data_IF_808999711208
#
_entry.id   IF_808999711208
#
_cell.length_a   1.000
_cell.length_b   1.000
_cell.length_c   1.000
_cell.angle_alpha   90.00
_cell.angle_beta   90.00
_cell.angle_gamma   90.00
#
_symmetry.space_group_name_H-M   'P 1'
#
loop_
_entity.id
_entity.type
_entity.pdbx_description
1 polymer ?
#
# COMPACT_ATOMS: atom_id res chain seq x y z
N UNK A 1 -52.60 -37.61 -2.63
CA UNK A 1 -53.53 -37.86 -2.49
C UNK A 1 -53.40 -38.59 -1.26
N UNK A 2 -54.62 -38.29 0.29
CA UNK A 2 -54.53 -39.34 1.40
C UNK A 2 -53.73 -38.11 2.27
N UNK A 3 -54.41 -36.85 3.05
CA UNK A 3 -56.24 -36.76 3.36
C UNK A 3 -56.08 -37.16 4.86
N UNK A 4 -55.94 -36.18 6.24
CA UNK A 4 -56.42 -36.55 6.90
C UNK A 4 -56.13 -37.12 8.45
N UNK A 5 -56.17 -36.00 9.67
CA UNK A 5 -57.25 -35.61 10.28
C UNK A 5 -56.62 -35.17 11.76
N UNK A 6 -57.56 -33.94 11.89
CA UNK A 6 -57.74 -32.92 13.04
C UNK A 6 -56.99 -33.83 14.88
N UNK A 7 -56.81 -33.19 15.47
CA UNK A 7 -57.69 -32.53 16.78
C UNK A 7 -56.87 -32.35 17.86
N UNK A 8 -56.80 -30.92 18.86
CA UNK A 8 -58.43 -30.63 19.40
C UNK A 8 -57.78 -30.09 21.07
N UNK A 9 -57.72 -28.29 20.43
CA UNK A 9 -58.16 -27.72 21.90
C UNK A 9 -58.84 -28.07 22.75
N UNK A 10 -58.80 -27.81 24.35
CA UNK A 10 -59.23 -26.54 25.28
C UNK A 10 -58.29 -26.59 26.28
N UNK A 11 -58.50 -24.66 26.28
CA UNK A 11 -59.54 -23.71 27.41
C UNK A 11 -59.06 -24.15 28.95
N UNK A 12 -59.45 -22.38 29.45
CA UNK A 12 -58.45 -22.09 30.46
C UNK A 12 -58.94 -22.43 31.75
N UNK A 13 -58.10 -21.77 33.11
CA UNK A 13 -58.44 -21.21 33.72
C UNK A 13 -57.64 -20.42 34.74
N UNK A 14 -58.30 -19.17 34.69
CA UNK A 14 -58.07 -18.10 35.69
C UNK A 14 -57.98 -18.50 37.06
N UNK A 15 -57.04 -18.08 37.65
CA UNK A 15 -57.25 -18.03 39.51
C UNK A 15 -56.50 -16.90 40.19
N UNK A 16 -57.00 -16.07 40.26
CA UNK A 16 -56.34 -14.62 41.08
C UNK A 16 -56.34 -15.23 42.26
N UNK A 17 -55.15 -15.25 43.04
CA UNK A 17 -55.10 -14.98 44.38
C UNK A 17 -53.48 -14.21 45.34
N UNK A 18 -54.71 -12.74 45.47
CA UNK A 18 -54.64 -12.24 46.14
C UNK A 18 -54.32 -12.15 47.42
N UNK A 19 -53.31 -12.40 47.98
CA UNK A 19 -51.70 -12.07 49.11
C UNK A 19 -51.61 -11.13 49.46
N UNK A 20 -51.83 -10.02 50.22
CA UNK A 20 -51.26 -8.65 50.59
C UNK A 20 -50.14 -9.28 52.12
N UNK A 21 -49.17 -9.66 51.24
CA UNK A 21 -48.15 -9.52 52.58
C UNK A 21 -47.28 -8.16 52.31
N UNK A 22 -47.75 -7.43 53.81
CA UNK A 22 -47.25 -6.33 54.21
C UNK A 22 -45.71 -6.79 54.63
N UNK A 23 -44.36 -5.80 53.52
CA UNK A 23 -42.94 -6.09 53.97
C UNK A 23 -42.56 -4.60 54.35
N UNK A 24 -41.24 -5.20 55.23
CA UNK A 24 -40.52 -3.68 55.61
C UNK A 24 -39.94 -3.34 54.85
N UNK A 25 -40.10 -1.72 54.30
CA UNK A 25 -39.08 -1.07 53.38
C UNK A 25 -37.43 -1.34 54.53
N UNK A 26 -36.73 -2.01 53.81
CA UNK A 26 -35.13 -2.03 53.64
C UNK A 26 -35.12 -1.52 52.33
N UNK A 27 -34.43 0.18 52.91
CA UNK A 27 -34.06 1.27 52.15
C UNK A 27 -31.99 0.43 52.03
N UNK A 28 -32.45 0.01 50.51
CA UNK A 28 -31.61 -0.84 50.21
C UNK A 28 -30.88 0.26 48.87
N UNK A 29 -29.33 1.20 49.72
CA UNK A 29 -28.95 1.96 48.75
C UNK A 29 -27.99 1.59 47.74
N UNK A 30 -28.76 1.11 46.42
CA UNK A 30 -28.22 0.53 45.64
C UNK A 30 -27.13 2.21 45.07
N UNK A 31 -25.70 1.12 45.81
CA UNK A 31 -24.69 1.42 45.09
C UNK A 31 -24.39 1.09 43.42
N UNK A 32 -25.09 1.50 42.75
CA UNK A 32 -25.00 1.71 41.17
C UNK A 32 -22.99 1.32 40.77
N UNK A 33 -22.51 0.81 40.55
CA UNK A 33 -21.37 0.34 39.78
C UNK A 33 -21.34 1.46 38.93
N UNK A 34 -21.03 3.10 39.12
CA UNK A 34 -20.37 3.42 38.19
C UNK A 34 -19.48 2.81 36.96
N UNK A 35 -19.55 2.06 36.68
CA UNK A 35 -19.11 1.80 34.92
C UNK A 35 -19.52 3.20 34.63
N UNK A 36 -18.41 4.20 34.56
CA UNK A 36 -18.02 5.08 33.21
C UNK A 36 -17.77 4.00 32.14
N UNK A 37 -18.72 3.75 31.45
CA UNK A 37 -18.52 3.22 30.19
C UNK A 37 -17.75 4.42 29.25
N UNK A 38 -16.17 4.20 29.25
CA UNK A 38 -15.49 5.16 28.62
C UNK A 38 -15.60 4.74 27.25
N UNK A 39 -16.27 5.67 26.66
CA UNK A 39 -17.39 5.84 25.24
C UNK A 39 -15.94 6.65 24.90
N UNK A 40 -15.28 5.32 24.52
CA UNK A 40 -13.88 5.36 23.44
C UNK A 40 -14.60 5.64 22.24
N UNK A 41 -15.08 7.14 21.65
CA UNK A 41 -15.42 7.64 20.51
C UNK A 41 -14.29 7.14 19.94
N UNK A 42 -13.70 5.87 19.35
CA UNK A 42 -13.11 5.58 17.65
C UNK A 42 -14.16 6.09 17.03
N UNK A 43 -14.05 7.38 16.53
CA UNK A 43 -14.58 7.76 15.07
C UNK A 43 -14.66 6.28 13.75
N UNK A 44 -15.21 5.70 13.93
CA UNK A 44 -15.24 5.21 12.19
C UNK A 44 -15.42 5.16 11.67
N UNK A 45 -13.96 5.80 11.00
CA UNK A 45 -14.27 6.61 9.53
C UNK A 45 -15.21 5.99 8.37
N UNK A 46 -16.22 5.39 8.03
CA UNK A 46 -17.34 4.96 6.96
C UNK A 46 -16.92 5.65 6.16
N UNK A 47 -16.59 7.36 5.77
CA UNK A 47 -16.50 7.87 4.37
C UNK A 47 -14.98 7.29 3.96
N UNK A 48 -15.46 6.21 3.09
CA UNK A 48 -14.51 5.46 2.14
C UNK A 48 -13.92 6.50 1.29
N UNK A 49 -13.36 7.66 2.00
CA UNK A 49 -13.04 9.00 0.76
C UNK A 49 -12.28 8.08 -0.40
N UNK A 50 -12.71 8.08 -1.54
CA UNK A 50 -11.85 7.95 -3.12
C UNK A 50 -10.41 8.07 -2.59
N UNK A 51 -9.53 7.24 -2.38
CA UNK A 51 -8.03 7.43 -2.23
C UNK A 51 -7.21 8.26 -3.13
N UNK A 52 -7.77 8.07 -4.51
CA UNK A 52 -7.10 8.96 -5.02
C UNK A 52 -7.37 10.58 -5.06
N UNK A 53 -8.87 10.49 -4.67
CA UNK A 53 -9.24 12.33 -4.47
C UNK A 53 -8.33 12.50 -3.26
N UNK A 54 -8.39 12.06 -1.70
CA UNK A 54 -7.95 12.06 -1.02
C UNK A 54 -6.27 12.89 -0.85
N UNK A 55 -5.36 11.59 -1.82
CA UNK A 55 -4.17 11.60 -1.96
C UNK A 55 -4.05 12.88 -2.99
N UNK A 56 -4.44 13.38 -4.05
CA UNK A 56 -4.52 14.31 -4.38
C UNK A 56 -4.69 15.79 -3.94
N UNK A 57 -5.11 15.87 -3.02
CA UNK A 57 -5.40 17.03 -2.01
C UNK A 57 -4.24 17.73 -1.67
N UNK A 58 -3.11 17.10 -1.62
CA UNK A 58 -2.19 17.40 -1.45
C UNK A 58 -0.52 16.87 -2.33
N UNK A 59 -0.98 16.11 -2.72
CA UNK A 59 0.36 15.60 -3.65
C UNK A 59 0.28 16.02 -5.17
N UNK A 60 0.69 16.89 -5.45
CA UNK A 60 0.73 17.63 -6.90
C UNK A 60 1.48 16.54 -7.68
N UNK A 61 0.85 16.52 -8.95
CA UNK A 61 0.86 15.83 -10.01
C UNK A 61 1.06 16.41 -11.44
N UNK A 62 1.46 17.48 -11.30
CA UNK A 62 1.56 18.25 -12.62
C UNK A 62 3.15 17.83 -12.44
N UNK A 63 3.68 18.57 -14.01
CA UNK A 63 5.16 18.39 -14.26
C UNK A 63 6.32 19.15 -13.57
N UNK A 64 7.28 18.24 -13.08
CA UNK A 64 8.51 18.59 -12.88
C UNK A 64 9.45 19.29 -13.93
N UNK A 65 9.17 20.13 -14.08
CA UNK A 65 10.38 20.73 -15.23
C UNK A 65 11.61 21.19 -14.16
N UNK A 66 12.59 20.76 -14.74
CA UNK A 66 13.93 20.13 -14.72
C UNK A 66 14.59 21.77 -13.86
N UNK A 67 13.58 22.54 -13.48
CA UNK A 67 14.22 24.09 -13.02
C UNK A 67 13.65 24.61 -11.60
N UNK A 68 13.10 23.77 -11.03
CA UNK A 68 12.46 24.27 -9.92
C UNK A 68 12.83 23.09 -8.54
N UNK A 69 13.21 24.15 -7.21
CA UNK A 69 13.67 23.79 -6.06
C UNK A 69 12.38 23.52 -5.55
N UNK A 70 12.91 22.44 -4.69
CA UNK A 70 11.97 21.67 -3.26
C UNK A 70 11.14 22.72 -2.64
N UNK A 71 10.23 23.26 -3.09
CA UNK A 71 9.22 23.12 -2.25
C UNK A 71 7.73 23.19 -2.72
N UNK A 72 6.90 22.47 -1.51
CA UNK A 72 5.38 22.80 -1.60
C UNK A 72 4.85 22.14 -2.53
N UNK A 73 4.39 20.78 -2.10
CA UNK A 73 3.45 19.60 -2.25
C UNK A 73 3.63 18.94 -3.53
N UNK A 74 5.16 18.10 -3.73
CA UNK A 74 5.06 17.00 -4.75
C UNK A 74 6.90 16.78 -5.26
N UNK A 75 7.03 16.22 -3.74
CA UNK A 75 8.42 15.48 -3.24
C UNK A 75 8.96 15.17 -4.54
N UNK A 76 10.19 14.92 -4.47
CA UNK A 76 11.48 14.11 -5.44
C UNK A 76 10.81 13.00 -6.00
N UNK A 77 9.62 12.18 -5.27
CA UNK A 77 9.81 11.03 -5.63
C UNK A 77 8.37 10.66 -6.18
N UNK A 78 7.31 11.80 -6.35
CA UNK A 78 6.09 11.84 -7.50
C UNK A 78 5.89 12.56 -8.44
N UNK A 79 7.10 12.79 -9.33
CA UNK A 79 6.96 12.49 -10.65
C UNK A 79 5.17 12.47 -11.54
N UNK A 80 4.42 13.92 -11.62
CA UNK A 80 3.47 13.13 -12.39
C UNK A 80 1.61 12.35 -12.20
N UNK A 81 1.35 12.90 -12.78
CA UNK A 81 -0.46 12.25 -12.04
C UNK A 81 -0.20 11.65 -13.34
N UNK A 82 -0.91 10.22 -12.12
CA UNK A 82 -1.23 8.88 -12.45
C UNK A 82 -1.89 8.75 -13.87
N UNK A 83 -1.40 8.75 -14.85
CA UNK A 83 -2.21 8.23 -16.20
C UNK A 83 -1.50 7.33 -16.60
N UNK A 84 -0.53 6.56 -15.89
CA UNK A 84 0.00 5.19 -16.48
C UNK A 84 -0.70 3.81 -16.55
N UNK A 85 -0.90 2.93 -17.40
CA UNK A 85 -1.34 1.54 -17.87
C UNK A 85 -2.63 1.74 -16.71
N UNK A 86 -2.30 1.67 -15.75
CA UNK A 86 -2.53 0.99 -14.06
C UNK A 86 -3.77 2.03 -13.90
N UNK A 87 -4.27 3.02 -14.37
CA UNK A 87 -5.25 3.83 -13.92
C UNK A 87 -6.63 3.42 -14.90
N UNK A 88 -6.31 2.20 -15.87
CA UNK A 88 -7.18 1.95 -16.66
C UNK A 88 -7.89 0.32 -16.40
N UNK A 89 -7.45 0.03 -15.00
CA UNK A 89 -7.09 -1.59 -14.52
C UNK A 89 -7.91 -1.41 -13.99
N UNK A 90 -8.61 -2.92 -13.72
CA UNK A 90 -8.68 -3.65 -11.93
C UNK A 90 -7.65 -4.41 -11.53
N UNK A 91 -8.12 -4.19 -10.22
CA UNK A 91 -7.27 -4.82 -9.26
C UNK A 91 -7.30 -6.20 -9.30
N UNK A 92 -6.66 -7.35 -9.71
CA UNK A 92 -6.93 -9.03 -9.97
C UNK A 92 -7.81 -9.29 -8.75
N UNK A 93 -7.29 -8.90 -7.53
CA UNK A 93 -7.62 -9.37 -5.79
C UNK A 93 -8.79 -9.42 -5.52
N UNK A 94 -9.69 -8.12 -6.36
CA UNK A 94 -11.29 -7.60 -5.58
C UNK A 94 -12.13 -7.44 -6.74
N UNK A 95 -11.12 -6.75 -7.61
CA UNK A 95 -12.28 -6.53 -9.20
C UNK A 95 -12.26 -4.68 -8.79
N UNK A 96 -11.76 -4.17 -8.45
CA UNK A 96 -12.18 -2.66 -7.79
C UNK A 96 -11.05 -1.74 -8.67
N UNK A 97 -11.68 -0.81 -8.97
CA UNK A 97 -10.48 0.08 -10.25
C UNK A 97 -9.25 0.36 -9.06
N UNK A 98 -8.21 0.34 -9.92
CA UNK A 98 -6.26 0.58 -9.07
C UNK A 98 -6.57 1.80 -8.47
N UNK A 99 -6.01 2.18 -7.00
CA UNK A 99 -6.43 3.34 -6.58
C UNK A 99 -4.75 3.48 -6.00
N UNK A 100 -4.26 4.55 -5.66
CA UNK A 100 -2.84 5.14 -4.85
C UNK A 100 -2.43 3.82 -4.17
N UNK A 101 -3.59 3.45 -3.11
CA UNK A 101 -3.49 2.42 -1.80
C UNK A 101 -3.00 1.07 -1.99
N UNK A 102 -3.44 0.49 -3.63
CA UNK A 102 -3.04 -0.55 -3.71
C UNK A 102 -1.43 -0.79 -4.40
N UNK A 103 -0.63 0.38 -4.52
CA UNK A 103 0.42 0.29 -4.43
C UNK A 103 1.46 1.23 -3.29
N UNK A 104 0.84 2.08 -3.40
CA UNK A 104 1.86 2.55 -2.14
C UNK A 104 1.44 2.76 -0.20
N UNK A 105 -0.14 2.04 -0.58
CA UNK A 105 -0.37 1.76 0.67
C UNK A 105 -1.29 2.39 1.59
N UNK A 106 -1.18 2.45 3.21
CA UNK A 106 -2.28 3.68 3.65
C UNK A 106 -0.93 4.51 4.37
N UNK A 107 -1.67 5.93 4.23
CA UNK A 107 -0.74 6.60 5.14
C UNK A 107 -1.12 6.65 7.07
N UNK A 108 0.13 7.33 7.44
CA UNK A 108 -0.21 7.16 9.04
C UNK A 108 -0.33 8.55 10.08
N UNK A 109 -0.29 9.08 10.80
CA UNK A 109 -0.45 10.47 11.29
C UNK A 109 0.56 11.09 11.07
N UNK A 110 1.93 10.35 11.27
CA UNK A 110 2.77 10.80 10.71
C UNK A 110 3.65 10.89 9.42
N UNK A 111 2.98 10.59 8.19
CA UNK A 111 2.72 10.60 7.14
C UNK A 111 3.78 12.06 6.47
N UNK A 112 3.67 12.83 6.97
CA UNK A 112 4.29 14.55 6.44
C UNK A 112 5.28 15.01 7.06
N UNK A 113 5.68 14.06 8.41
CA UNK A 113 7.01 14.02 8.56
C UNK A 113 7.82 12.78 8.34
N UNK A 114 7.65 12.07 6.70
CA UNK A 114 8.32 11.52 5.91
C UNK A 114 8.46 9.94 6.86
N UNK A 115 7.73 9.56 7.62
CA UNK A 115 7.23 8.14 8.26
C UNK A 115 7.22 6.96 7.49
N UNK A 116 7.84 5.86 7.43
CA UNK A 116 8.19 4.52 6.81
C UNK A 116 6.75 3.95 6.84
N UNK A 117 5.61 4.89 6.40
CA UNK A 117 4.31 4.24 5.99
C UNK A 117 3.65 3.80 4.79
N UNK A 118 3.95 4.46 3.71
CA UNK A 118 3.63 4.48 2.35
C UNK A 118 4.83 3.83 1.81
N UNK A 119 4.43 2.81 0.69
CA UNK A 119 5.57 2.60 -0.07
C UNK A 119 6.45 3.26 -1.24
N UNK A 120 7.77 3.52 -1.04
CA UNK A 120 7.86 4.52 -1.95
C UNK A 120 9.30 3.85 -2.91
N UNK A 121 9.12 4.02 -4.16
CA UNK A 121 9.45 2.87 -5.39
C UNK A 121 10.66 3.85 -5.60
N UNK A 122 11.77 3.40 -5.76
CA UNK A 122 13.46 3.86 -6.00
C UNK A 122 13.37 3.38 -6.72
N UNK A 123 13.93 3.81 -8.02
CA UNK A 123 14.83 3.20 -9.25
C UNK A 123 15.65 3.67 -9.48
N UNK A 124 16.49 4.49 -8.85
CA UNK A 124 18.12 4.57 -8.89
C UNK A 124 18.89 4.31 -7.68
N UNK A 125 19.15 3.34 -8.80
CA UNK A 125 20.17 2.17 -7.80
C UNK A 125 21.44 2.61 -7.60
N UNK A 126 22.00 4.01 -8.50
CA UNK A 126 23.33 4.10 -8.59
C UNK A 126 23.35 5.87 -7.76
N UNK A 127 22.18 6.13 -7.27
CA UNK A 127 22.23 7.45 -6.67
C UNK A 127 22.64 7.38 -4.99
N UNK A 128 22.80 8.19 -4.75
CA UNK A 128 23.73 8.66 -3.53
C UNK A 128 22.70 8.33 -2.50
N UNK A 129 21.39 8.90 -2.52
CA UNK A 129 20.21 8.80 -1.27
C UNK A 129 19.89 6.96 -1.37
N UNK A 130 19.94 6.84 0.04
CA UNK A 130 19.28 5.08 0.58
C UNK A 130 18.28 5.26 0.35
N UNK A 131 17.54 3.85 -0.41
CA UNK A 131 16.02 4.73 -0.33
C UNK A 131 15.71 3.81 0.89
N UNK A 132 14.37 4.46 1.09
CA UNK A 132 13.92 3.99 2.19
C UNK A 132 13.04 2.15 2.42
N UNK A 133 12.99 1.84 1.35
CA UNK A 133 12.75 -0.14 1.45
C UNK A 133 13.47 -0.80 0.27
N UNK A 134 14.07 -1.66 0.99
CA UNK A 134 14.99 -2.77 -0.05
C UNK A 134 14.14 -2.85 -1.81
N UNK A 135 15.02 -3.11 -2.79
CA UNK A 135 14.81 -3.86 -3.71
C UNK A 135 13.36 -4.96 -3.82
N UNK A 136 13.54 -5.66 -3.05
CA UNK A 136 12.96 -6.82 -2.10
C UNK A 136 11.24 -6.59 -1.73
N UNK A 137 11.00 -5.82 -0.68
CA UNK A 137 10.35 -4.78 0.11
C UNK A 137 9.57 -4.18 -1.44
N UNK A 138 10.03 -3.37 -2.04
CA UNK A 138 9.40 -2.76 -2.90
C UNK A 138 9.00 -3.71 -3.84
N UNK A 139 9.16 -4.93 -4.54
CA UNK A 139 8.73 -5.64 -5.92
C UNK A 139 7.76 -6.60 -5.26
N UNK A 140 7.60 -6.70 -3.90
CA UNK A 140 6.61 -7.77 -3.43
C UNK A 140 5.04 -6.80 -3.36
N UNK A 141 4.87 -5.46 -3.61
CA UNK A 141 4.13 -4.34 -4.10
C UNK A 141 3.93 -4.88 -5.32
N UNK A 142 4.28 -5.15 -6.50
CA UNK A 142 4.26 -5.44 -7.49
C UNK A 142 3.93 -7.20 -7.95
N UNK A 143 4.53 -7.94 -7.14
CA UNK A 143 4.14 -9.38 -6.51
C UNK A 143 2.52 -9.55 -6.54
N UNK A 144 1.80 -8.42 -5.31
CA UNK A 144 0.64 -8.99 -5.11
C UNK A 144 -0.33 -9.00 -6.61
N UNK A 145 -0.20 -8.52 -7.32
CA UNK A 145 -0.59 -8.70 -8.82
C UNK A 145 -0.14 -8.96 -9.93
N UNK A 146 1.30 -9.46 -9.96
CA UNK A 146 1.77 -9.81 -10.75
C UNK A 146 2.71 -11.03 -10.91
N UNK A 147 2.35 -12.00 -11.58
CA UNK A 147 3.04 -13.08 -11.02
C UNK A 147 4.40 -13.50 -11.44
N UNK A 148 5.54 -13.58 -10.94
CA UNK A 148 6.85 -14.24 -11.39
C UNK A 148 6.77 -14.93 -12.46
N UNK A 149 6.17 -16.12 -12.68
CA UNK A 149 6.25 -17.06 -13.98
C UNK A 149 5.69 -16.49 -15.29
N UNK A 150 4.30 -15.48 -14.82
CA UNK A 150 3.92 -14.62 -15.90
C UNK A 150 5.42 -13.51 -16.63
N UNK A 151 5.72 -13.16 -15.34
CA UNK A 151 6.76 -12.02 -16.17
C UNK A 151 7.95 -12.22 -16.47
N UNK A 152 8.46 -13.60 -16.21
CA UNK A 152 9.70 -14.40 -16.73
C UNK A 152 9.23 -15.06 -18.14
N UNK A 153 7.50 -15.30 -18.78
CA UNK A 153 7.14 -15.91 -19.88
C UNK A 153 7.65 -14.93 -21.15
N UNK A 154 6.93 -13.19 -20.23
CA UNK A 154 7.40 -12.27 -20.86
C UNK A 154 8.65 -11.83 -21.52
N UNK A 155 9.84 -11.87 -20.26
CA UNK A 155 11.12 -11.36 -20.45
C UNK A 155 11.64 -12.04 -19.26
N UNK A 156 12.47 -13.08 -19.97
CA UNK A 156 13.23 -14.03 -18.79
C UNK A 156 14.23 -13.19 -17.97
N UNK A 157 14.46 -11.71 -18.39
CA UNK A 157 15.22 -11.12 -17.13
C UNK A 157 14.55 -10.28 -15.83
N UNK A 158 13.20 -11.02 -15.98
CA UNK A 158 12.39 -9.93 -14.75
C UNK A 158 12.69 -11.14 -14.05
N UNK A 159 12.90 -12.97 -14.12
CA UNK A 159 13.66 -13.54 -12.70
C UNK A 159 14.95 -12.80 -12.27
N UNK A 160 15.94 -12.60 -13.09
CA UNK A 160 17.15 -12.62 -12.26
C UNK A 160 17.27 -11.26 -11.87
N UNK A 161 16.48 -10.48 -11.43
CA UNK A 161 16.18 -8.77 -11.18
C UNK A 161 15.60 -9.28 -10.16
N UNK A 162 14.44 -9.74 -9.93
CA UNK A 162 12.98 -9.77 -9.14
C UNK A 162 13.60 -9.74 -7.31
N UNK A 163 14.73 -9.77 -7.36
CA UNK A 163 15.62 -9.48 -5.78
C UNK A 163 16.36 -9.07 -5.81
N UNK A 164 17.34 -7.90 -6.54
CA UNK A 164 18.19 -7.75 -6.86
C UNK A 164 17.94 -6.19 -7.34
N UNK A 165 16.96 -5.03 -8.26
CA UNK A 165 16.80 -4.72 -8.62
C UNK A 165 15.43 -4.34 -8.45
N UNK A 166 15.02 -2.92 -7.93
CA UNK A 166 13.79 -2.33 -7.84
C UNK A 166 12.90 -2.41 -9.33
N UNK A 167 11.98 -2.86 -9.49
CA UNK A 167 10.95 -2.72 -10.90
C UNK A 167 11.17 -1.32 -11.61
N UNK A 168 10.92 -0.33 -10.42
CA UNK A 168 11.41 0.79 -11.10
C UNK A 168 12.31 1.87 -11.63
N UNK A 169 13.49 0.72 -10.93
CA UNK A 169 14.53 1.30 -11.89
C UNK A 169 14.51 1.21 -13.57
N UNK A 170 13.91 0.28 -14.18
CA UNK A 170 13.00 0.61 -15.60
C UNK A 170 11.81 0.56 -15.47
N UNK A 171 11.17 0.49 -15.22
CA UNK A 171 9.47 0.77 -15.45
C UNK A 171 9.13 2.10 -15.11
N UNK A 172 8.77 3.10 -15.46
CA UNK A 172 7.93 4.60 -15.20
C UNK A 172 6.55 4.22 -15.02
N UNK A 173 5.78 4.41 -14.16
CA UNK A 173 4.08 4.08 -13.99
C UNK A 173 3.50 5.00 -13.98
N UNK A 174 3.94 5.92 -13.53
CA UNK A 174 3.19 7.10 -13.52
C UNK A 174 2.58 8.17 -14.76
N UNK A 175 3.26 8.30 -15.74
CA UNK A 175 3.28 9.11 -16.98
C UNK A 175 2.36 7.98 -17.92
N UNK A 176 1.50 8.57 -18.62
CA UNK A 176 0.88 7.57 -19.60
C UNK A 176 1.71 7.17 -20.55
N UNK A 177 2.55 7.30 -21.10
CA UNK A 177 3.76 6.21 -21.68
C UNK A 177 5.21 6.06 -21.02
N UNK A 178 5.02 4.54 -20.51
CA UNK A 178 5.54 3.68 -20.17
C UNK A 178 7.14 3.82 -20.67
N UNK A 179 8.40 3.35 -20.58
CA UNK A 179 9.40 3.31 -21.46
C UNK A 179 9.42 1.93 -21.98
N UNK A 180 9.55 1.09 -21.33
CA UNK A 180 9.97 -0.29 -21.22
C UNK A 180 8.09 -0.87 -22.19
N UNK A 181 7.18 0.06 -22.16
CA UNK A 181 6.13 -0.80 -23.58
C UNK A 181 6.79 -0.67 -24.80
N UNK A 182 6.55 -0.96 -25.53
CA UNK A 182 7.11 -1.00 -26.94
C UNK A 182 8.84 -0.65 -27.40
N UNK A 183 9.70 -0.98 -25.99
CA UNK A 183 10.78 -0.98 -26.64
C UNK A 183 11.30 -1.84 -27.68
N UNK A 184 12.05 -0.60 -28.72
CA UNK A 184 12.79 -1.94 -29.29
C UNK A 184 13.96 -3.01 -28.92
N UNK A 185 13.88 -4.18 -29.55
CA UNK A 185 15.06 -4.63 -29.40
C UNK A 185 16.57 -4.35 -28.76
N UNK A 186 16.49 -3.46 -29.87
CA UNK A 186 17.88 -2.41 -29.90
C UNK A 186 18.38 -2.29 -28.46
N UNK A 187 16.91 -1.15 -28.28
CA UNK A 187 17.34 -0.29 -27.08
C UNK A 187 17.30 -0.59 -25.60
N UNK A 188 16.38 -1.88 -26.23
CA UNK A 188 15.95 -3.47 -24.95
C UNK A 188 17.78 -3.53 -24.42
N UNK A 189 18.36 -4.17 -25.26
CA UNK A 189 19.62 -4.53 -25.46
C UNK A 189 20.71 -3.62 -24.79
N UNK A 190 20.26 -2.28 -25.18
CA UNK A 190 21.43 -1.15 -24.78
C UNK A 190 21.27 -0.94 -22.88
N UNK A 191 19.83 -1.35 -22.66
CA UNK A 191 19.44 -0.84 -21.28
C UNK A 191 20.62 -1.85 -20.37
N UNK A 192 20.58 -3.02 -20.75
CA UNK A 192 21.49 -4.00 -20.32
C UNK A 192 23.15 -3.71 -19.97
N UNK A 193 23.38 -3.46 -21.25
CA UNK A 193 24.55 -2.68 -21.53
C UNK A 193 25.18 -1.41 -20.62
N UNK A 194 24.16 -0.27 -20.54
CA UNK A 194 24.42 0.65 -20.02
C UNK A 194 24.43 0.50 -18.90
N UNK A 195 23.52 -0.58 -18.04
CA UNK A 195 23.27 -0.84 -16.34
C UNK A 195 24.37 -1.25 -15.95
N UNK A 196 24.96 -2.42 -16.76
CA UNK A 196 25.79 -3.42 -16.32
C UNK A 196 27.39 -2.84 -16.64
N UNK A 197 27.52 -1.88 -17.33
CA UNK A 197 28.85 -1.32 -17.56
C UNK A 197 28.75 -0.16 -16.46
N UNK A 198 27.62 0.03 -15.84
CA UNK A 198 28.14 1.22 -14.92
C UNK A 198 28.39 0.44 -13.39
N UNK A 199 28.08 -0.40 -13.81
CA UNK A 199 27.66 -1.43 -12.24
C UNK A 199 29.92 -1.38 -12.04
N UNK A 200 29.42 -2.50 -13.84
CA UNK A 200 31.34 -2.88 -13.29
C UNK A 200 32.40 -1.11 -13.11
N UNK A 201 32.29 -0.17 -13.78
CA UNK A 201 32.92 1.16 -13.73
C UNK A 201 32.71 1.19 -12.28
N UNK A 202 31.88 1.63 -11.76
CA UNK A 202 31.61 1.75 -9.75
C UNK A 202 32.36 0.62 -8.82
N UNK A 203 32.47 -0.23 -9.44
CA UNK A 203 32.88 -1.33 -8.82
C UNK A 203 34.41 -1.20 -8.96
N UNK A 204 35.10 -1.00 -10.21
CA UNK A 204 36.33 -1.04 -9.83
C UNK A 204 36.60 0.51 -9.81
N UNK A 205 36.15 1.34 -9.59
CA UNK A 205 36.54 2.58 -8.62
C UNK A 205 36.34 2.18 -7.25
N UNK A 206 35.81 1.55 -6.61
CA UNK A 206 35.53 1.25 -5.15
C UNK A 206 37.56 0.51 -4.46
N UNK A 207 37.03 -0.51 -5.71
CA UNK A 207 38.45 -1.00 -5.36
C UNK A 207 39.73 0.08 -5.61
N UNK A 208 39.74 0.87 -6.53
CA UNK A 208 41.08 1.42 -6.54
C UNK A 208 40.91 2.47 -5.33
N UNK A 209 39.74 2.38 -5.12
CA UNK A 209 39.89 4.07 -4.09
C UNK A 209 40.45 3.36 -2.76
N UNK A 210 39.51 1.82 -2.34
CA UNK A 210 40.24 1.26 -1.33
C UNK A 210 41.91 0.22 -1.21
N UNK A 211 42.25 0.86 -2.48
CA UNK A 211 43.63 0.07 -2.48
C UNK A 211 44.56 1.49 -2.23
N UNK A 212 44.30 2.55 -2.32
CA UNK A 212 45.32 3.89 -1.90
C UNK A 212 44.86 3.79 -0.89
N UNK A 213 43.78 3.81 -0.14
CA UNK A 213 43.60 4.08 1.55
C UNK A 213 44.24 2.96 2.21
N UNK A 214 44.28 1.72 1.93
CA UNK A 214 44.92 0.95 2.20
C UNK A 214 46.86 1.36 2.45
N UNK A 215 47.44 1.77 1.40
CA UNK A 215 48.62 1.79 0.89
C UNK A 215 48.90 3.56 2.24
N UNK A 216 48.35 4.35 2.58
CA UNK A 216 48.29 5.63 3.18
C UNK A 216 47.95 5.21 4.25
N UNK A 217 47.66 4.38 5.11
CA UNK A 217 47.73 3.49 6.23
C UNK A 217 48.78 2.34 6.84
N UNK A 218 49.91 2.29 5.81
CA UNK A 218 51.10 2.24 6.18
C UNK A 218 52.42 2.86 5.65
#
# INVERSE_FOLDING_TARGET
>A
MNLTYLLRKPAKAFTLLAMLAVVPMVVQAESQPTTMEQLTYEPQLDNQRDPNQYCAKCHKFDKVDKTQTLDQSGGELHFGKFHGAHLNQKNPNNGKPINCVNCHGNISEDHRRGAKDVMRFDGDIFGEKKPMYSAQEQNQVCFSCHQPEKLREKLWAHDVHAMKLPCASCHTLHPKEEPMKGITPKNRVKLCVDCHGEQQKRKAQKEQTQSTEQKDKQ
#
